data_IF_209335619470
#
_entry.id   IF_209335619470
#
_cell.length_a   1.000
_cell.length_b   1.000
_cell.length_c   1.000
_cell.angle_alpha   90.00
_cell.angle_beta   90.00
_cell.angle_gamma   90.00
#
_symmetry.space_group_name_H-M   'P 1'
#
loop_
_entity.id
_entity.type
_entity.pdbx_description
1 polymer ?
#
# COMPACT_ATOMS: atom_id res chain seq x y z
N UNK A 1 0.10 23.05 -12.06
CA UNK A 1 0.54 21.68 -11.32
C UNK A 1 1.45 20.64 -11.51
N UNK A 2 1.82 19.92 -10.71
CA UNK A 2 3.46 18.48 -11.37
C UNK A 2 2.60 17.63 -10.70
N UNK A 3 2.87 16.89 -11.53
CA UNK A 3 2.43 14.88 -10.47
C UNK A 3 3.75 13.92 -10.34
N UNK A 4 3.79 13.37 -10.06
CA UNK A 4 5.37 12.41 -10.11
C UNK A 4 4.23 11.05 -9.66
N UNK A 5 4.43 9.65 -10.10
CA UNK A 5 3.69 8.61 -9.64
C UNK A 5 5.13 7.70 -9.21
N UNK A 6 5.00 6.87 -8.69
CA UNK A 6 5.67 5.59 -8.15
C UNK A 6 5.36 4.26 -7.99
N UNK A 7 5.72 3.29 -8.67
CA UNK A 7 5.17 2.28 -8.50
C UNK A 7 6.07 1.20 -7.76
N UNK A 8 5.53 -0.05 -6.77
CA UNK A 8 6.49 -0.95 -6.01
C UNK A 8 5.14 -2.25 -6.29
N UNK A 9 5.70 -3.23 -6.50
CA UNK A 9 4.73 -4.54 -6.35
C UNK A 9 5.14 -5.43 -5.50
N UNK A 10 4.59 -6.66 -4.76
CA UNK A 10 4.71 -7.30 -3.71
C UNK A 10 3.96 -8.36 -4.05
N UNK A 11 3.97 -9.46 -3.33
CA UNK A 11 2.65 -11.16 -3.04
C UNK A 11 2.45 -10.89 -1.68
N UNK A 12 0.82 -11.15 -1.27
CA UNK A 12 0.92 -11.07 0.21
C UNK A 12 -0.35 -12.30 0.15
N UNK A 13 -0.72 -13.00 0.91
CA UNK A 13 -1.48 -13.75 0.74
C UNK A 13 -2.70 -13.05 1.85
N UNK A 14 -4.36 -13.85 1.10
CA UNK A 14 -5.67 -13.31 2.34
C UNK A 14 -6.67 -13.86 2.09
N UNK A 15 -7.69 -14.14 2.47
CA UNK A 15 -9.07 -15.02 2.60
C UNK A 15 -9.79 -13.76 2.78
N UNK A 16 -11.27 -14.12 2.41
CA UNK A 16 -12.22 -12.52 2.34
C UNK A 16 -12.97 -13.39 3.69
N UNK A 17 -13.84 -12.97 4.37
CA UNK A 17 -14.56 -13.01 5.45
C UNK A 17 -16.06 -12.18 5.55
N UNK A 18 -17.01 -12.76 5.75
CA UNK A 18 -18.10 -11.77 5.76
C UNK A 18 -19.37 -11.84 4.92
N UNK A 19 -18.89 -12.80 4.01
CA UNK A 19 -19.68 -13.69 3.25
C UNK A 19 -19.34 -14.30 2.51
N UNK A 20 -19.65 -14.99 1.53
CA UNK A 20 -19.89 -16.23 0.33
C UNK A 20 -18.65 -15.72 -1.31
N UNK A 21 -17.43 -15.65 -1.07
CA UNK A 21 -17.01 -15.44 -2.54
C UNK A 21 -16.17 -16.72 -2.96
N UNK A 22 -16.79 -18.03 -2.66
CA UNK A 22 -16.15 -19.40 -3.02
C UNK A 22 -14.76 -19.40 -2.90
N UNK A 23 -14.13 -19.50 -3.90
CA UNK A 23 -12.61 -20.03 -3.51
C UNK A 23 -11.50 -18.94 -2.90
N UNK A 24 -12.47 -17.51 -2.74
CA UNK A 24 -11.88 -16.57 -2.25
C UNK A 24 -12.01 -16.22 -0.62
N UNK A 25 -13.09 -17.37 -0.36
CA UNK A 25 -12.36 -17.35 0.97
C UNK A 25 -11.50 -18.19 1.95
N UNK A 26 -11.29 -19.13 0.90
CA UNK A 26 -9.74 -19.70 1.31
C UNK A 26 -8.57 -19.00 1.45
N UNK A 27 -7.25 -19.10 1.86
CA UNK A 27 -6.36 -18.38 1.64
C UNK A 27 -5.64 -18.66 0.29
N UNK A 28 -5.27 -17.50 -0.06
CA UNK A 28 -5.04 -17.32 -1.64
C UNK A 28 -4.12 -16.61 -1.50
N UNK A 29 -3.18 -16.25 -2.60
CA UNK A 29 -1.62 -15.47 -2.98
C UNK A 29 -2.28 -14.53 -3.90
N UNK A 30 -2.18 -12.90 -4.03
CA UNK A 30 -1.99 -12.00 -4.99
C UNK A 30 -0.89 -11.42 -5.01
N UNK A 31 -0.51 -10.73 -6.60
CA UNK A 31 0.18 -9.86 -6.87
C UNK A 31 -0.14 -8.32 -6.55
N UNK A 32 0.19 -7.41 -5.73
CA UNK A 32 -0.46 -6.51 -5.69
C UNK A 32 0.38 -5.59 -6.21
N UNK A 33 -0.19 -4.30 -7.00
CA UNK A 33 0.94 -3.03 -7.81
C UNK A 33 0.18 -2.17 -6.69
N UNK A 34 1.78 -1.48 -5.92
CA UNK A 34 1.11 0.12 -5.40
C UNK A 34 1.19 1.11 -5.84
N UNK A 35 0.91 1.92 -6.38
CA UNK A 35 1.40 2.94 -6.83
C UNK A 35 0.78 4.39 -6.08
N UNK A 36 1.91 5.30 -5.73
CA UNK A 36 1.97 6.27 -5.03
C UNK A 36 1.74 7.56 -5.92
N UNK A 37 0.72 8.34 -5.80
CA UNK A 37 0.95 9.60 -7.16
C UNK A 37 1.00 10.45 -6.00
N UNK A 38 2.00 11.63 -5.88
CA UNK A 38 2.05 12.90 -5.42
C UNK A 38 1.92 14.25 -6.73
N UNK A 39 0.99 14.92 -6.12
CA UNK A 39 0.58 16.41 -6.44
C UNK A 39 1.36 17.58 -5.74
N UNK A 40 1.40 18.58 -6.43
CA UNK A 40 2.06 19.76 -5.84
C UNK A 40 1.69 21.14 -6.94
N UNK A 41 1.59 22.22 -6.77
CA UNK A 41 1.16 23.68 -7.34
C UNK A 41 3.26 24.10 -7.67
N UNK A 42 3.80 24.07 -6.97
CA UNK A 42 5.56 24.25 -6.98
C UNK A 42 6.22 23.55 -6.73
N UNK A 43 7.06 23.27 -7.73
CA UNK A 43 8.26 22.32 -6.73
C UNK A 43 9.54 23.54 -5.90
N UNK A 44 10.37 22.69 -5.32
CA UNK A 44 10.96 23.61 -4.08
C UNK A 44 12.13 24.01 -4.99
N UNK A 45 13.18 24.77 -4.32
CA UNK A 45 14.40 25.78 -5.06
C UNK A 45 15.43 24.94 -5.71
N UNK A 46 15.11 23.26 -5.67
CA UNK A 46 16.17 22.53 -6.75
C UNK A 46 14.95 22.43 -8.14
N UNK A 47 14.14 22.26 -8.18
CA UNK A 47 13.23 21.90 -9.11
C UNK A 47 12.27 20.70 -8.99
N UNK A 48 12.60 19.93 -7.44
CA UNK A 48 11.69 18.60 -6.53
C UNK A 48 10.29 19.24 -6.07
N UNK A 49 9.40 18.07 -6.76
CA UNK A 49 8.31 18.31 -5.58
C UNK A 49 8.44 17.70 -4.10
N UNK A 50 9.22 16.32 -4.57
CA UNK A 50 9.23 15.79 -2.69
C UNK A 50 10.71 15.05 -3.12
N UNK A 51 11.49 14.47 -2.08
CA UNK A 51 12.85 13.79 -1.68
C UNK A 51 12.13 12.09 -2.30
N UNK A 52 12.37 12.06 -3.40
CA UNK A 52 12.20 10.72 -4.66
C UNK A 52 12.90 9.65 -3.50
N UNK A 53 13.64 9.34 -2.89
CA UNK A 53 15.03 8.37 -2.54
C UNK A 53 14.08 8.62 -0.95
N UNK A 54 13.63 9.33 -0.41
CA UNK A 54 12.67 8.75 0.63
C UNK A 54 11.37 8.80 0.60
N UNK A 55 10.65 8.83 -0.81
CA UNK A 55 9.57 8.32 -0.75
C UNK A 55 9.63 7.01 -1.14
N UNK A 56 10.72 6.08 -2.41
CA UNK A 56 11.02 4.98 -2.69
C UNK A 56 12.09 3.97 -1.03
N UNK A 57 11.77 4.69 -0.09
CA UNK A 57 12.44 4.08 0.61
C UNK A 57 11.25 3.53 1.71
N UNK A 58 10.46 4.89 1.94
CA UNK A 58 9.00 4.41 2.77
C UNK A 58 7.44 2.95 1.75
N UNK A 59 7.85 3.21 0.45
CA UNK A 59 7.35 2.39 0.00
C UNK A 59 8.00 0.71 -0.10
N UNK A 60 9.23 1.19 -0.13
CA UNK A 60 9.94 0.00 0.44
C UNK A 60 9.45 -1.38 1.60
N UNK A 61 9.53 0.21 2.66
CA UNK A 61 9.45 -0.54 4.15
C UNK A 61 7.51 -0.85 3.93
N UNK A 62 6.66 -0.98 3.39
CA UNK A 62 5.90 -1.02 3.15
C UNK A 62 5.56 -1.99 2.53
N UNK A 63 6.32 -2.78 1.61
CA UNK A 63 6.23 -4.13 0.81
C UNK A 63 7.41 -4.94 1.74
N UNK A 64 8.13 -4.80 2.42
CA UNK A 64 8.43 -5.55 3.68
C UNK A 64 7.76 -5.92 4.48
N UNK A 65 7.00 -4.88 5.23
CA UNK A 65 6.02 -5.22 5.88
C UNK A 65 4.60 -6.26 5.67
N UNK A 66 4.18 -6.28 4.51
CA UNK A 66 3.02 -6.54 3.73
C UNK A 66 3.75 -7.63 3.03
N UNK A 67 4.35 -7.76 2.02
CA UNK A 67 5.00 -8.93 1.43
C UNK A 67 5.19 -9.79 1.95
N UNK A 68 5.36 -11.01 1.08
CA UNK A 68 4.85 -12.56 1.74
C UNK A 68 3.93 -13.02 2.87
N UNK A 69 3.68 -11.81 3.52
CA UNK A 69 2.45 -12.04 5.23
C UNK A 69 0.84 -12.32 4.85
N UNK A 70 0.60 -13.00 5.36
CA UNK A 70 -1.29 -13.37 5.21
C UNK A 70 -1.87 -12.20 5.98
N UNK A 71 -2.62 -11.22 5.19
CA UNK A 71 -2.99 -9.80 5.97
C UNK A 71 -4.03 -9.90 6.82
N UNK A 72 -4.91 -11.13 7.01
CA UNK A 72 -5.53 -11.30 7.41
C UNK A 72 -4.98 -11.83 9.08
N UNK A 73 -3.85 -11.77 9.26
CA UNK A 73 -3.34 -11.97 10.58
C UNK A 73 -2.34 -10.85 11.09
N UNK A 74 -2.27 -9.48 10.11
CA UNK A 74 -1.73 -8.64 11.03
C UNK A 74 -2.53 -7.38 11.61
N UNK A 75 -2.29 -6.75 12.76
CA UNK A 75 -3.06 -6.25 13.55
C UNK A 75 -3.95 -5.11 12.69
N UNK A 76 -3.34 -4.46 11.53
CA UNK A 76 -4.20 -3.73 10.69
C UNK A 76 -5.36 -4.68 10.01
N UNK A 77 -5.59 -5.62 9.98
CA UNK A 77 -7.05 -6.30 9.65
C UNK A 77 -7.91 -6.67 10.47
N UNK A 78 -6.85 -6.62 11.90
CA UNK A 78 -8.06 -7.33 12.51
C UNK A 78 -9.92 -7.07 12.42
N UNK A 79 -10.67 -8.29 12.58
CA UNK A 79 -11.89 -7.78 11.69
C UNK A 79 -12.27 -7.50 11.04
N UNK A 80 -11.09 -7.24 9.97
CA UNK A 80 -11.46 -6.47 8.75
C UNK A 80 -11.32 -7.30 7.42
N UNK A 81 -12.29 -7.33 6.98
CA UNK A 81 -12.35 -8.10 5.37
C UNK A 81 -10.90 -7.30 4.71
N UNK A 82 -10.06 -8.00 4.36
CA UNK A 82 -8.78 -7.54 3.57
C UNK A 82 -9.16 -7.56 2.26
N UNK A 83 -10.13 -6.37 1.72
CA UNK A 83 -10.88 -5.71 0.56
C UNK A 83 -9.36 -5.18 -0.06
N UNK A 84 -9.73 -4.60 -1.25
CA UNK A 84 -8.75 -4.04 -1.85
C UNK A 84 -8.57 -2.63 -1.11
N UNK A 85 -9.68 -2.19 -1.18
CA UNK A 85 -10.29 -0.78 -0.38
C UNK A 85 -10.12 -0.44 0.59
N UNK A 86 -10.34 -1.61 1.61
CA UNK A 86 -9.29 -1.39 3.15
C UNK A 86 -7.82 -1.45 2.85
N UNK A 87 -7.37 -2.55 2.04
CA UNK A 87 -6.11 -2.42 1.94
C UNK A 87 -5.23 -1.09 1.52
N UNK A 88 -6.13 -0.66 0.60
CA UNK A 88 -5.77 0.36 -0.32
C UNK A 88 -5.15 1.99 0.78
N UNK A 89 -6.65 2.18 1.78
CA UNK A 89 -6.66 2.99 2.44
C UNK A 89 -5.34 2.91 3.80
N UNK A 90 -5.17 1.46 4.42
CA UNK A 90 -4.20 1.18 5.36
C UNK A 90 -2.55 1.82 4.75
N UNK A 91 -2.29 1.26 3.78
CA UNK A 91 -0.94 1.67 3.07
C UNK A 91 -0.71 3.28 3.01
N UNK A 92 -1.79 3.71 2.76
CA UNK A 92 -2.43 5.15 2.62
C UNK A 92 -1.57 5.83 4.02
N UNK A 93 -2.45 5.41 5.05
CA UNK A 93 -2.22 6.11 6.12
C UNK A 93 -0.36 5.40 6.51
N UNK A 94 -0.31 4.72 6.47
CA UNK A 94 1.22 4.01 6.68
C UNK A 94 1.76 5.32 6.14
N UNK A 95 2.00 5.10 5.26
CA UNK A 95 2.83 6.12 4.01
C UNK A 95 2.50 7.45 4.52
N UNK A 96 0.99 8.11 4.94
CA UNK A 96 0.68 9.86 5.36
C UNK A 96 2.49 9.66 6.89
N UNK A 97 2.13 8.82 7.50
CA UNK A 97 2.62 8.60 9.01
C UNK A 97 4.12 9.38 8.72
N UNK A 98 4.50 7.76 7.92
CA UNK A 98 6.30 7.78 7.80
C UNK A 98 6.64 9.37 7.05
N UNK A 99 5.78 9.74 5.89
CA UNK A 99 6.17 10.96 5.07
C UNK A 99 6.27 12.12 5.80
N UNK A 100 5.50 12.45 6.54
CA UNK A 100 4.93 13.94 7.97
C UNK A 100 5.91 13.74 8.86
#
# INVERSE_FOLDING_TARGET
MYTLAVKKDFIARHFLIGGDWGPENEPNSHHFVMQVRLEASELDQHGYLVDIVKIEAEMQAVVDYFGESMLNDLPEFDGLNPSIEHFSRIVCLKLLEAIN
#
